data_IF_341025275268
#
_entry.id   IF_341025275268
#
_cell.length_a   1.000
_cell.length_b   1.000
_cell.length_c   1.000
_cell.angle_alpha   90.00
_cell.angle_beta   90.00
_cell.angle_gamma   90.00
#
_symmetry.space_group_name_H-M   'P 1'
#
loop_
_entity.id
_entity.type
_entity.pdbx_description
1 polymer ?
#
# COMPACT_ATOMS: atom_id res chain seq x y z
N UNK A 1 -17.65 2.13 -7.10
CA UNK A 1 -18.61 1.20 -6.38
C UNK A 1 -18.29 2.06 -5.61
N UNK A 2 -20.38 1.97 -4.97
CA UNK A 2 -21.15 2.84 -3.73
C UNK A 2 -21.27 1.80 -2.60
N UNK A 3 -20.54 0.57 -2.68
CA UNK A 3 -20.78 -0.21 -1.62
C UNK A 3 -19.54 -0.72 -0.66
N UNK A 4 -19.85 -1.29 -0.08
CA UNK A 4 -19.40 -2.08 1.12
C UNK A 4 -18.08 -3.35 0.26
N UNK A 5 -16.93 -3.28 0.93
CA UNK A 5 -16.24 -4.24 0.55
C UNK A 5 -15.11 -3.86 -1.03
N UNK A 6 -15.20 -2.30 -1.47
CA UNK A 6 -14.89 -1.80 -2.55
C UNK A 6 -13.01 -1.68 -2.39
N UNK A 7 -12.69 -1.38 -1.26
CA UNK A 7 -11.49 -1.60 -1.00
C UNK A 7 -10.42 -2.60 -0.62
N UNK A 8 -11.51 -3.40 -0.11
CA UNK A 8 -11.01 -5.32 0.44
C UNK A 8 -11.15 -5.91 -0.99
N UNK A 9 -11.84 -5.47 -1.38
CA UNK A 9 -11.55 -6.26 -3.11
C UNK A 9 -10.29 -6.10 -3.62
N UNK A 10 -9.76 -4.86 -3.69
CA UNK A 10 -8.92 -4.61 -4.42
C UNK A 10 -8.14 -4.70 -4.26
N UNK A 11 -7.79 -4.72 -2.16
CA UNK A 11 -6.63 -5.29 -1.67
C UNK A 11 -6.18 -6.94 -1.54
N UNK A 12 -8.01 -7.63 -1.69
CA UNK A 12 -7.79 -9.31 -2.22
C UNK A 12 -7.17 -9.56 -3.19
N UNK A 13 -7.32 -8.84 -4.42
CA UNK A 13 -6.49 -8.79 -5.79
C UNK A 13 -5.43 -9.12 -5.61
N UNK A 14 -4.65 -7.65 -5.05
CA UNK A 14 -3.13 -7.40 -4.94
C UNK A 14 -2.72 -8.86 -4.30
N UNK A 15 -3.47 -8.79 -2.81
CA UNK A 15 -2.67 -9.84 -2.30
C UNK A 15 -2.65 -11.54 -3.00
N UNK A 16 -3.62 -11.65 -3.46
CA UNK A 16 -3.75 -12.85 -4.70
C UNK A 16 -2.74 -13.04 -5.64
N UNK A 17 -2.63 -11.96 -6.03
CA UNK A 17 -1.60 -11.90 -7.17
C UNK A 17 -0.12 -11.98 -6.50
N UNK A 18 -0.04 -11.27 -5.66
CA UNK A 18 1.47 -11.49 -4.76
C UNK A 18 1.83 -12.64 -4.12
N UNK A 19 0.60 -13.60 -3.82
CA UNK A 19 0.87 -15.05 -2.81
C UNK A 19 1.10 -15.69 -4.64
N UNK A 20 0.12 -15.80 -6.00
CA UNK A 20 0.60 -16.45 -7.35
C UNK A 20 1.97 -16.41 -7.51
N UNK A 21 2.58 -15.24 -7.76
CA UNK A 21 3.83 -14.64 -7.82
C UNK A 21 5.08 -15.86 -6.95
N UNK A 22 4.85 -15.60 -5.67
CA UNK A 22 5.66 -16.48 -4.51
C UNK A 22 6.11 -14.80 -4.10
N UNK A 23 5.69 -14.32 -4.10
CA UNK A 23 6.32 -12.48 -3.63
C UNK A 23 5.66 -12.19 -2.01
N UNK A 24 4.89 -13.65 -1.61
CA UNK A 24 3.97 -12.98 -0.20
C UNK A 24 4.32 -13.95 1.16
N UNK A 25 4.86 -12.60 1.62
CA UNK A 25 5.45 -13.45 3.15
C UNK A 25 4.48 -12.74 3.63
N UNK A 26 4.67 -13.10 5.94
CA UNK A 26 4.10 -13.02 6.80
C UNK A 26 3.21 -11.35 6.48
N UNK A 27 4.39 -10.80 6.69
CA UNK A 27 4.34 -9.21 6.72
C UNK A 27 3.20 -8.46 5.75
N UNK A 28 4.15 -8.84 4.53
CA UNK A 28 3.06 -8.21 3.72
C UNK A 28 1.96 -9.09 3.55
N UNK A 29 1.24 -10.34 4.05
CA UNK A 29 0.13 -10.31 4.65
C UNK A 29 -1.07 -9.57 5.28
N UNK A 30 -0.33 -9.51 6.86
CA UNK A 30 -0.83 -8.78 7.72
C UNK A 30 -1.01 -6.90 7.33
N UNK A 31 0.29 -6.67 6.62
CA UNK A 31 -0.24 -5.02 6.08
C UNK A 31 -1.41 -5.04 5.13
N UNK A 32 -1.63 -6.10 4.24
CA UNK A 32 -2.38 -5.85 3.28
C UNK A 32 -3.63 -6.30 4.35
N UNK A 33 -3.83 -6.95 4.85
CA UNK A 33 -5.25 -6.95 5.80
C UNK A 33 -5.80 -5.84 6.60
N UNK A 34 -4.88 -5.10 7.42
CA UNK A 34 -4.84 -3.83 8.09
C UNK A 34 -4.97 -2.74 7.26
N UNK A 35 -4.61 -2.94 6.53
CA UNK A 35 -4.40 -1.60 5.54
C UNK A 35 -5.86 -1.20 4.73
N UNK A 36 -6.30 -2.67 4.23
CA UNK A 36 -8.18 -3.04 3.79
C UNK A 36 -8.93 -2.73 4.84
N UNK A 37 -8.78 -3.16 6.09
CA UNK A 37 -9.81 -3.12 7.08
C UNK A 37 -9.74 -1.57 7.42
N UNK A 38 -8.58 -1.20 7.44
CA UNK A 38 -8.61 1.12 7.89
C UNK A 38 -9.20 1.44 6.76
N UNK A 39 -9.06 1.09 5.26
CA UNK A 39 -9.49 1.85 4.21
C UNK A 39 -11.13 1.59 4.58
N UNK A 40 -11.46 0.26 4.45
CA UNK A 40 -13.08 -0.07 4.80
C UNK A 40 -13.92 0.78 6.02
N UNK A 41 -12.88 0.70 6.89
CA UNK A 41 -13.87 1.13 8.22
C UNK A 41 -13.65 2.88 8.03
N UNK A 42 -12.95 3.63 6.98
CA UNK A 42 -12.69 5.15 6.87
C UNK A 42 -14.14 5.42 5.51
N UNK A 43 -14.24 4.41 5.07
CA UNK A 43 -15.19 3.94 3.78
C UNK A 43 -17.06 4.41 4.55
N UNK A 44 -17.04 3.51 5.84
CA UNK A 44 -18.43 3.03 6.84
C UNK A 44 -18.14 4.51 7.48
N UNK A 45 -17.19 5.37 7.78
CA UNK A 45 -17.85 6.23 8.73
C UNK A 45 -17.68 7.72 7.95
N UNK A 46 -17.07 7.91 6.53
CA UNK A 46 -17.65 8.88 5.80
C UNK A 46 -18.38 8.92 4.30
N UNK A 47 -18.81 7.58 4.60
CA UNK A 47 -20.12 7.32 3.56
C UNK A 47 -19.69 6.49 2.60
N UNK A 48 -20.32 5.44 1.56
CA UNK A 48 -19.76 4.37 0.62
C UNK A 48 -20.30 4.89 -0.45
N UNK A 49 -20.42 6.40 -0.99
CA UNK A 49 -21.48 6.89 -1.66
C UNK A 49 -20.85 8.14 -1.95
N UNK A 50 -20.12 8.45 -0.77
CA UNK A 50 -19.68 9.83 -0.85
C UNK A 50 -17.96 10.12 -1.32
N UNK A 51 -18.03 11.45 -2.25
CA UNK A 51 -16.38 11.35 -2.74
C UNK A 51 -15.39 11.95 -1.28
N UNK A 52 -15.89 12.38 -0.28
CA UNK A 52 -14.94 12.55 0.94
C UNK A 52 -14.90 10.60 1.32
N UNK A 53 -15.73 9.87 1.41
CA UNK A 53 -15.50 8.41 1.85
C UNK A 53 -14.47 7.56 0.69
N UNK A 54 -14.53 7.88 -0.76
CA UNK A 54 -13.66 7.59 -1.91
C UNK A 54 -12.11 7.96 -1.44
N UNK A 55 -11.78 9.15 -1.19
CA UNK A 55 -11.00 10.34 -0.87
C UNK A 55 -10.01 9.77 0.42
N UNK A 56 -10.80 9.53 1.14
CA UNK A 56 -10.02 9.57 3.10
C UNK A 56 -9.51 7.82 2.94
N UNK A 57 -10.30 7.00 2.66
CA UNK A 57 -10.29 5.83 2.08
C UNK A 57 -8.92 5.28 1.10
N UNK A 58 -8.76 6.06 0.21
CA UNK A 58 -7.56 5.61 -0.45
C UNK A 58 -6.41 6.22 -0.02
N UNK A 59 -5.97 6.98 1.09
CA UNK A 59 -4.84 7.29 1.79
C UNK A 59 -4.49 6.00 2.98
N UNK A 60 -5.56 5.24 3.09
CA UNK A 60 -4.82 3.66 3.90
C UNK A 60 -4.51 3.17 2.89
N UNK A 61 -5.14 2.68 2.18
CA UNK A 61 -5.23 2.07 0.63
C UNK A 61 -3.67 1.94 0.11
N UNK A 62 -3.62 3.77 -0.27
CA UNK A 62 -1.80 3.45 -0.60
C UNK A 62 -0.37 2.95 -0.17
N UNK A 63 -0.89 2.83 1.28
CA UNK A 63 0.24 1.87 1.82
C UNK A 63 -0.02 0.35 1.79
N UNK A 64 -0.74 0.09 0.95
CA UNK A 64 -0.95 -1.38 0.27
C UNK A 64 0.57 -1.15 -0.73
N UNK A 65 0.81 -0.03 -1.16
CA UNK A 65 2.12 -0.56 -1.93
C UNK A 65 3.72 -0.45 -1.13
N UNK A 66 3.37 -0.48 0.44
CA UNK A 66 4.76 -0.79 1.12
C UNK A 66 4.71 -2.00 1.68
N UNK A 67 3.48 -2.90 1.36
CA UNK A 67 2.94 -4.07 2.02
C UNK A 67 4.29 -5.34 2.19
N UNK A 68 4.78 -4.97 0.70
CA UNK A 68 5.76 -5.88 0.08
C UNK A 68 7.06 -5.61 0.74
N UNK A 69 7.49 -4.30 0.61
CA UNK A 69 8.94 -4.17 0.97
C UNK A 69 8.70 -4.33 2.46
N UNK A 70 8.30 -4.44 3.59
CA UNK A 70 8.07 -4.39 4.65
C UNK A 70 8.78 -5.36 5.33
N UNK A 71 8.83 -6.54 4.33
CA UNK A 71 9.70 -7.51 5.08
C UNK A 71 11.37 -7.11 5.57
N UNK A 72 11.86 -6.27 5.06
CA UNK A 72 13.13 -5.57 4.51
C UNK A 72 13.41 -4.88 6.50
N UNK A 73 11.99 -4.46 7.00
CA UNK A 73 12.15 -4.16 8.34
C UNK A 73 11.52 -5.12 9.20
N UNK A 74 11.15 -5.97 8.90
CA UNK A 74 9.69 -6.73 9.80
C UNK A 74 10.97 -8.36 10.08
N UNK A 75 11.83 -8.58 8.99
CA UNK A 75 13.08 -9.24 9.13
C UNK A 75 14.36 -9.39 8.32
N UNK A 76 15.14 -8.18 8.51
CA UNK A 76 16.16 -7.56 7.88
C UNK A 76 17.45 -8.69 7.68
N UNK A 77 17.42 -9.45 8.76
CA UNK A 77 18.50 -10.57 8.54
C UNK A 77 18.18 -11.53 7.43
N UNK A 78 17.15 -12.28 7.24
CA UNK A 78 16.49 -12.97 6.05
C UNK A 78 16.56 -12.49 5.29
N UNK A 79 16.29 -11.32 5.08
CA UNK A 79 16.04 -10.99 3.43
C UNK A 79 17.39 -10.10 3.36
N UNK A 80 18.14 -9.45 3.64
CA UNK A 80 19.50 -9.36 3.79
C UNK A 80 20.27 -10.20 2.90
N UNK A 81 20.10 -11.87 3.42
CA UNK A 81 20.73 -13.14 3.28
C UNK A 81 20.35 -14.01 2.09
N UNK A 82 18.72 -13.52 1.52
CA UNK A 82 18.15 -13.50 0.50
C UNK A 82 18.58 -12.68 -0.38
N UNK A 83 18.95 -11.40 -0.65
CA UNK A 83 19.76 -10.47 -1.10
C UNK A 83 21.23 -10.94 -1.60
N UNK A 84 21.88 -11.59 -0.76
CA UNK A 84 22.99 -11.76 -0.92
C UNK A 84 22.75 -13.49 -2.05
N UNK A 85 21.90 -14.20 -1.85
CA UNK A 85 21.60 -15.34 -2.40
C UNK A 85 21.10 -15.45 -3.85
N UNK A 86 20.36 -14.43 -4.23
CA UNK A 86 19.45 -13.92 -5.25
C UNK A 86 20.14 -12.82 -6.53
N UNK A 87 20.80 -12.07 -5.55
CA UNK A 87 21.09 -10.76 -6.02
C UNK A 87 22.34 -10.33 -6.64
N UNK A 88 22.97 -9.43 -7.43
CA UNK A 88 24.55 -9.17 -7.42
C UNK A 88 25.01 -8.93 -6.57
N UNK A 89 26.29 -9.01 -6.20
CA UNK A 89 27.72 -8.82 -5.62
C UNK A 89 27.35 -7.61 -5.29
N UNK A 90 27.21 -6.89 -3.86
CA UNK A 90 27.46 -5.88 -3.23
C UNK A 90 25.81 -4.92 -3.28
N UNK A 91 25.12 -6.08 -3.69
CA UNK A 91 23.63 -5.38 -3.22
C UNK A 91 22.97 -5.51 -2.09
N UNK A 92 23.23 -6.58 -1.19
CA UNK A 92 22.84 -6.64 -0.04
C UNK A 92 23.75 -4.84 0.51
N UNK A 93 25.22 -4.99 0.35
CA UNK A 93 25.59 -3.56 1.48
C UNK A 93 25.08 -2.28 1.17
N UNK A 94 24.69 -2.45 -0.30
CA UNK A 94 24.02 -1.17 -0.62
C UNK A 94 22.02 -0.58 0.22
N UNK A 95 22.44 -2.08 0.39
CA UNK A 95 20.40 -2.59 0.85
C UNK A 95 20.71 -1.91 2.22
N UNK A 96 21.78 -2.87 3.34
CA UNK A 96 21.95 -2.18 4.68
C UNK A 96 21.91 -1.03 5.47
N UNK A 97 22.66 0.05 4.94
CA UNK A 97 22.58 1.33 4.91
C UNK A 97 21.23 1.86 4.83
N UNK A 98 20.48 1.98 3.54
CA UNK A 98 19.14 2.30 3.55
C UNK A 98 18.05 1.74 4.04
N UNK A 99 18.07 0.84 4.68
CA UNK A 99 17.15 -0.19 5.91
C UNK A 99 17.63 0.36 7.28
N UNK A 100 18.48 0.54 7.71
CA UNK A 100 19.54 0.68 8.80
C UNK A 100 18.80 2.41 9.32
N UNK A 101 18.13 3.66 7.86
CA UNK A 101 18.22 4.63 7.76
C UNK A 101 16.65 4.82 8.11
N UNK A 102 16.21 4.66 9.48
CA UNK A 102 14.79 4.78 9.85
C UNK A 102 14.09 6.18 9.69
N UNK A 103 14.83 7.05 9.65
CA UNK A 103 14.23 8.62 9.45
C UNK A 103 14.19 8.48 7.81
N UNK A 104 14.62 7.99 7.31
CA UNK A 104 14.15 8.03 5.31
C UNK A 104 12.95 7.05 5.46
N UNK A 105 12.91 5.93 5.91
CA UNK A 105 11.63 4.94 6.08
C UNK A 105 10.46 6.03 6.47
N UNK A 106 10.50 6.71 7.62
CA UNK A 106 9.75 7.71 8.35
C UNK A 106 9.29 9.16 7.04
N UNK A 107 10.41 9.03 6.34
CA UNK A 107 9.57 10.36 5.54
C UNK A 107 8.74 9.40 4.38
N UNK A 108 9.32 8.21 4.25
CA UNK A 108 9.13 7.80 2.99
C UNK A 108 7.25 7.62 3.22
N UNK A 109 7.09 7.15 3.74
CA UNK A 109 5.79 6.77 4.73
C UNK A 109 4.67 8.08 4.79
N UNK A 110 5.51 9.37 5.19
CA UNK A 110 4.84 10.54 5.42
C UNK A 110 4.49 10.13 3.64
N UNK A 111 5.32 10.47 2.95
CA UNK A 111 5.35 11.13 1.54
C UNK A 111 4.16 10.17 0.69
N UNK A 112 3.44 9.22 0.91
CA UNK A 112 2.57 8.41 0.98
C UNK A 112 1.65 9.62 0.55
N UNK A 113 1.38 10.23 1.72
CA UNK A 113 0.01 11.06 1.60
C UNK A 113 0.03 12.12 0.59
N UNK A 114 0.44 12.83 -0.03
CA UNK A 114 0.79 13.50 -0.58
C UNK A 114 0.44 13.16 -2.50
N UNK A 115 1.47 12.04 -2.36
CA UNK A 115 1.20 11.40 -3.41
C UNK A 115 -0.25 10.29 -4.05
N UNK A 116 -0.63 10.29 -2.82
CA UNK A 116 -2.55 9.63 -2.33
C UNK A 116 -3.09 10.49 -2.92
N UNK A 117 -3.02 11.37 -2.94
CA UNK A 117 -3.52 12.98 -2.95
C UNK A 117 -3.51 13.38 -4.42
N UNK A 118 -2.40 13.19 -5.01
CA UNK A 118 -2.13 13.64 -6.34
C UNK A 118 -2.64 12.68 -7.23
N UNK A 119 -2.57 11.24 -7.15
CA UNK A 119 -2.82 10.04 -7.65
C UNK A 119 -4.92 10.30 -7.83
N UNK A 120 -5.49 10.78 -7.04
CA UNK A 120 -6.87 11.24 -6.47
C UNK A 120 -7.04 11.84 -7.59
N UNK A 121 -6.34 12.72 -7.66
CA UNK A 121 -6.56 14.23 -8.41
C UNK A 121 -6.64 13.86 -9.96
N UNK A 122 -5.47 13.41 -10.44
CA UNK A 122 -5.41 12.70 -11.72
C UNK A 122 -6.53 11.99 -12.03
N UNK A 123 -6.77 10.87 -10.85
CA UNK A 123 -7.97 9.69 -11.47
C UNK A 123 -9.24 10.43 -11.66
N UNK A 124 -9.70 11.68 -10.40
CA UNK A 124 -10.89 12.48 -10.46
C UNK A 124 -11.26 13.01 -11.66
N UNK A 125 -9.82 13.67 -12.35
CA UNK A 125 -9.99 14.66 -13.71
C UNK A 125 -10.17 13.33 -14.61
N UNK A 126 -9.56 12.05 -14.79
CA UNK A 126 -9.47 11.41 -15.90
C UNK A 126 -11.44 10.57 -15.99
N UNK A 127 -11.67 10.58 -14.75
CA UNK A 127 -12.97 9.80 -14.32
C UNK A 127 -14.45 10.73 -14.16
N UNK A 128 -14.34 12.08 -14.54
CA UNK A 128 -14.99 13.13 -13.95
C UNK A 128 -16.62 12.68 -13.97
N UNK A 129 -17.18 12.31 -14.75
CA UNK A 129 -18.77 11.48 -14.86
C UNK A 129 -18.60 10.50 -13.61
N UNK A 130 -18.20 9.94 -13.65
CA UNK A 130 -17.68 8.50 -12.17
C UNK A 130 -17.83 9.62 -10.80
N UNK A 131 -16.90 10.74 -11.17
CA UNK A 131 -16.75 11.50 -9.91
C UNK A 131 -17.93 12.56 -9.31
N UNK A 132 -17.97 12.84 -10.37
CA UNK A 132 -19.41 13.56 -10.40
C UNK A 132 -20.52 12.57 -9.70
N UNK A 133 -20.87 11.40 -9.99
CA UNK A 133 -21.81 10.60 -9.50
C UNK A 133 -21.95 10.28 -8.03
N UNK A 134 -20.93 10.64 -7.36
CA UNK A 134 -20.59 10.56 -5.89
C UNK A 134 -21.48 12.08 -5.37
N UNK A 135 -21.79 11.82 -4.29
CA UNK A 135 -22.28 13.04 -3.51
C UNK A 135 -21.63 13.75 -2.63
#
# INVERSE_FOLDING_TARGET
>A
MKCFGAAAFLNAYVLIIGTLVGEGNLAFYIIMVIVAAVAELVRKVFGYDTKKGVRFSFIPFAYSFYAYSAHWWANTEDSLQAAVDEMPEGYAEMMEPVIANIPALVIALILVIPVALLGLWIAEEVMKKQAESFS
#
